data_IF_061623787743
#
_entry.id   IF_061623787743
#
_cell.length_a   1.000
_cell.length_b   1.000
_cell.length_c   1.000
_cell.angle_alpha   90.00
_cell.angle_beta   90.00
_cell.angle_gamma   90.00
#
_symmetry.space_group_name_H-M   'P 1'
#
loop_
_entity.id
_entity.type
_entity.pdbx_description
1 polymer ?
#
# COMPACT_ATOMS: atom_id res chain seq x y z
N UNK A 1 -6.78 -1.01 22.16
CA UNK A 1 -8.21 0.20 23.18
C UNK A 1 -8.94 0.91 22.37
N UNK A 2 -10.08 0.82 22.98
CA UNK A 2 -11.22 1.22 22.27
C UNK A 2 -11.34 2.48 22.00
N UNK A 3 -10.03 3.63 22.44
CA UNK A 3 -10.10 5.04 21.84
C UNK A 3 -8.83 4.86 20.49
N UNK A 4 -8.44 3.89 20.34
CA UNK A 4 -7.80 3.76 18.73
C UNK A 4 -8.28 3.24 18.04
N UNK A 5 -9.71 2.17 18.10
CA UNK A 5 -10.79 2.17 17.33
C UNK A 5 -11.72 3.18 17.00
N UNK A 6 -11.89 3.91 17.46
CA UNK A 6 -12.58 5.28 17.42
C UNK A 6 -12.02 6.45 16.83
N UNK A 7 -10.78 6.31 17.29
CA UNK A 7 -9.62 7.53 15.90
C UNK A 7 -9.60 6.77 14.54
N UNK A 8 -9.17 5.65 14.69
CA UNK A 8 -9.36 5.05 13.08
C UNK A 8 -10.49 5.25 12.48
N UNK A 9 -11.95 4.94 13.03
CA UNK A 9 -13.28 4.69 12.24
C UNK A 9 -13.27 6.36 11.94
N UNK A 10 -12.67 7.45 12.92
CA UNK A 10 -13.13 8.69 12.79
C UNK A 10 -12.43 9.59 11.36
N UNK A 11 -11.09 8.93 11.96
CA UNK A 11 -9.93 9.17 10.49
C UNK A 11 -10.37 8.52 8.91
N UNK A 12 -11.14 7.67 8.86
CA UNK A 12 -11.55 6.57 7.93
C UNK A 12 -12.83 7.67 7.41
N UNK A 13 -14.25 7.69 7.96
CA UNK A 13 -14.64 8.63 7.88
C UNK A 13 -14.36 9.85 7.68
N UNK A 14 -13.48 10.40 8.03
CA UNK A 14 -12.82 11.89 7.20
C UNK A 14 -12.31 11.73 6.13
N UNK A 15 -11.24 10.89 5.75
CA UNK A 15 -11.20 10.70 4.40
C UNK A 15 -12.05 10.00 3.51
N UNK A 16 -12.86 9.15 3.56
CA UNK A 16 -14.17 8.92 2.71
C UNK A 16 -14.88 10.26 2.30
N UNK A 17 -15.10 10.88 3.70
CA UNK A 17 -15.62 12.66 3.41
C UNK A 17 -15.23 13.52 2.17
N UNK A 18 -13.90 13.01 2.07
CA UNK A 18 -12.87 14.03 1.04
C UNK A 18 -13.23 13.79 0.21
N UNK A 19 -12.78 12.02 0.08
CA UNK A 19 -12.81 11.51 -1.30
C UNK A 19 -14.15 12.07 -2.02
N UNK A 20 -15.49 12.10 -1.36
CA UNK A 20 -16.16 12.28 -1.96
C UNK A 20 -16.47 13.85 -2.09
N UNK A 21 -16.16 14.60 -1.67
CA UNK A 21 -15.73 15.75 -2.10
C UNK A 21 -15.56 16.38 -2.91
N UNK A 22 -14.28 15.53 -3.48
CA UNK A 22 -13.47 15.40 -4.60
C UNK A 22 -14.40 15.07 -5.83
N UNK A 23 -15.51 14.17 -5.84
CA UNK A 23 -15.65 13.33 -6.71
C UNK A 23 -16.67 13.96 -6.97
N UNK A 24 -17.80 15.33 -6.14
CA UNK A 24 -18.70 15.89 -5.98
C UNK A 24 -18.06 17.24 -6.92
N UNK A 25 -17.07 18.15 -6.58
CA UNK A 25 -16.18 18.88 -7.37
C UNK A 25 -15.89 18.71 -8.60
N UNK A 26 -14.87 17.57 -8.34
CA UNK A 26 -14.56 17.37 -9.67
C UNK A 26 -15.98 16.94 -10.83
N UNK A 27 -16.98 16.19 -10.64
CA UNK A 27 -18.59 16.37 -11.37
C UNK A 27 -19.07 17.83 -11.53
N UNK A 28 -18.53 18.89 -10.69
CA UNK A 28 -19.34 20.29 -10.69
C UNK A 28 -18.26 21.37 -11.53
N UNK A 29 -17.15 20.51 -11.39
CA UNK A 29 -16.04 21.51 -12.57
C UNK A 29 -15.79 20.74 -13.73
N UNK A 30 -15.73 19.60 -13.98
CA UNK A 30 -15.58 18.86 -15.59
C UNK A 30 -17.03 18.68 -16.24
N UNK A 31 -17.51 19.44 -17.01
CA UNK A 31 -18.73 19.55 -18.03
C UNK A 31 -18.84 18.07 -18.82
N UNK A 32 -17.86 17.26 -18.48
CA UNK A 32 -17.94 16.17 -19.37
C UNK A 32 -19.35 15.42 -18.92
N UNK A 33 -19.57 14.35 -19.75
CA UNK A 33 -20.33 13.25 -19.43
C UNK A 33 -19.60 12.02 -18.88
N UNK A 34 -18.65 12.77 -17.59
CA UNK A 34 -18.10 11.44 -16.69
C UNK A 34 -19.44 10.57 -16.03
N UNK A 35 -18.93 9.53 -15.85
CA UNK A 35 -19.80 8.72 -15.19
C UNK A 35 -20.04 9.21 -13.33
N UNK A 36 -21.32 8.81 -12.62
CA UNK A 36 -21.31 9.66 -11.28
C UNK A 36 -20.30 8.69 -10.59
N UNK A 37 -19.21 9.59 -9.47
CA UNK A 37 -18.32 8.20 -8.79
C UNK A 37 -17.46 7.58 -9.23
N UNK A 38 -16.74 8.38 -10.55
CA UNK A 38 -15.41 7.97 -11.22
C UNK A 38 -14.49 7.81 -10.40
N UNK A 39 -14.16 8.05 -9.02
CA UNK A 39 -12.54 7.96 -8.42
C UNK A 39 -13.19 7.30 -6.88
N UNK A 40 -14.44 7.44 -6.64
CA UNK A 40 -15.16 6.68 -5.21
C UNK A 40 -14.72 5.41 -6.00
N UNK A 41 -15.40 4.81 -6.96
CA UNK A 41 -15.78 3.09 -7.13
C UNK A 41 -14.57 2.95 -7.22
N UNK A 42 -13.48 2.64 -8.42
CA UNK A 42 -12.42 2.07 -7.87
C UNK A 42 -11.78 2.39 -6.90
N UNK A 43 -11.74 3.22 -6.07
CA UNK A 43 -11.07 3.49 -4.77
C UNK A 43 -11.70 2.16 -3.47
N UNK A 44 -13.22 2.41 -3.70
CA UNK A 44 -13.59 1.49 -2.72
C UNK A 44 -13.15 0.12 -3.21
N UNK A 45 -13.45 -0.43 -4.10
CA UNK A 45 -13.40 -1.70 -5.22
C UNK A 45 -11.92 -2.23 -4.83
N UNK A 46 -10.08 -1.21 -4.95
CA UNK A 46 -9.43 -1.33 -4.22
C UNK A 46 -9.17 -1.61 -2.94
N UNK A 47 -9.96 -0.75 -2.39
CA UNK A 47 -9.79 -1.24 -0.29
C UNK A 47 -10.60 -2.28 -0.22
N UNK A 48 -11.49 -2.70 -0.44
CA UNK A 48 -12.37 -4.10 0.03
C UNK A 48 -11.28 -5.29 -0.70
N UNK A 49 -10.93 -5.27 -1.45
CA UNK A 49 -9.74 -6.20 -2.74
C UNK A 49 -8.68 -6.35 -1.65
N UNK A 50 -8.01 -5.29 -1.25
CA UNK A 50 -6.93 -5.16 -0.51
C UNK A 50 -6.71 -5.84 0.72
N UNK A 51 -8.08 -5.45 1.20
CA UNK A 51 -8.43 -5.95 2.67
C UNK A 51 -8.64 -7.64 2.70
N UNK A 52 -9.50 -8.14 1.69
CA UNK A 52 -9.61 -9.34 1.44
C UNK A 52 -7.78 -10.08 1.44
N UNK A 53 -7.43 -9.49 0.05
CA UNK A 53 -6.05 -9.86 -0.10
C UNK A 53 -5.07 -10.22 1.15
N UNK A 54 -4.76 -9.02 2.21
CA UNK A 54 -4.18 -9.15 3.27
C UNK A 54 -4.94 -9.68 4.29
N UNK A 55 -6.42 -10.03 4.57
CA UNK A 55 -6.79 -11.36 5.27
C UNK A 55 -5.97 -12.65 5.12
N UNK A 56 -5.91 -12.77 3.92
CA UNK A 56 -5.23 -14.07 3.03
C UNK A 56 -3.93 -14.24 3.42
N UNK A 57 -3.22 -13.13 2.87
CA UNK A 57 -1.58 -12.95 2.84
C UNK A 57 -0.78 -12.98 3.96
N UNK A 58 -1.50 -12.08 4.94
CA UNK A 58 -0.81 -11.68 6.08
C UNK A 58 -0.70 -13.12 6.89
N UNK A 59 -1.97 -14.07 7.50
CA UNK A 59 -1.47 -15.63 7.72
C UNK A 59 -0.55 -16.08 7.31
N UNK A 60 -0.65 -16.31 5.69
CA UNK A 60 0.72 -16.82 4.96
C UNK A 60 2.18 -16.60 5.08
N UNK A 61 2.65 -14.84 5.16
CA UNK A 61 3.42 -14.47 5.58
C UNK A 61 3.98 -14.75 7.40
N UNK A 62 3.10 -14.90 8.35
CA UNK A 62 3.10 -15.41 9.52
C UNK A 62 3.27 -16.67 9.32
N UNK A 63 3.56 -17.62 8.78
CA UNK A 63 3.64 -18.85 8.41
C UNK A 63 4.96 -19.37 7.83
N UNK A 64 5.09 -18.41 6.62
CA UNK A 64 6.78 -18.07 6.15
C UNK A 64 7.93 -17.60 7.29
N UNK A 65 7.82 -17.66 8.27
CA UNK A 65 8.81 -17.45 9.31
C UNK A 65 9.62 -16.27 8.84
N UNK A 66 8.99 -15.25 8.49
CA UNK A 66 9.97 -13.51 8.04
C UNK A 66 10.04 -13.58 9.96
N UNK A 67 10.39 -14.43 9.99
CA UNK A 67 10.60 -13.53 11.66
C UNK A 67 12.16 -13.02 11.31
N UNK A 68 11.45 -11.28 11.54
CA UNK A 68 13.07 -10.49 11.60
C UNK A 68 13.63 -11.06 12.70
N UNK A 69 14.71 -11.24 11.90
CA UNK A 69 16.32 -12.08 13.01
C UNK A 69 15.67 -10.91 13.97
N UNK A 70 15.83 -10.86 15.87
CA UNK A 70 15.32 -10.34 16.53
C UNK A 70 17.02 -9.50 16.85
N UNK A 71 16.85 -8.19 16.88
CA UNK A 71 17.59 -7.70 17.19
C UNK A 71 17.87 -7.85 18.76
N UNK A 72 19.07 -8.43 19.48
CA UNK A 72 19.43 -8.34 20.88
C UNK A 72 19.81 -7.09 21.16
N UNK A 73 20.02 -5.88 20.62
CA UNK A 73 20.91 -4.50 20.78
C UNK A 73 20.36 -3.68 21.05
N UNK A 74 18.64 -3.55 22.15
CA UNK A 74 18.06 -2.74 22.03
C UNK A 74 17.02 -2.71 23.66
N UNK A 75 16.99 -1.86 24.05
CA UNK A 75 15.86 -1.73 25.82
C UNK A 75 14.38 -2.08 25.09
N UNK A 76 14.03 -2.71 26.08
CA UNK A 76 12.92 -3.80 26.05
C UNK A 76 11.36 -2.61 26.10
N UNK A 77 11.54 -1.40 25.53
CA UNK A 77 10.60 -0.91 25.65
C UNK A 77 9.78 -0.33 24.15
N UNK A 78 11.05 -1.14 23.18
CA UNK A 78 10.44 -1.02 21.63
C UNK A 78 9.92 -1.83 21.52
N UNK A 79 9.77 -3.42 21.81
CA UNK A 79 9.60 -4.58 21.39
C UNK A 79 7.89 -4.77 20.90
N UNK A 80 7.29 -3.39 21.88
CA UNK A 80 5.62 -3.72 21.17
C UNK A 80 4.94 -3.26 19.40
N UNK A 81 6.52 -2.65 18.63
CA UNK A 81 5.74 -2.79 17.06
C UNK A 81 6.36 -4.01 16.38
N UNK A 82 6.42 -5.44 16.76
CA UNK A 82 6.36 -6.43 16.68
C UNK A 82 5.30 -7.13 16.20
N UNK A 83 5.63 -7.62 14.90
CA UNK A 83 5.08 -8.65 14.26
C UNK A 83 3.70 -7.78 12.72
N UNK A 84 3.65 -6.70 11.96
CA UNK A 84 3.47 -6.20 11.61
C UNK A 84 4.00 -6.70 9.75
N UNK A 85 3.56 -7.83 9.16
CA UNK A 85 4.56 -8.12 7.75
C UNK A 85 4.47 -6.52 7.10
N UNK A 86 6.27 -6.34 7.20
CA UNK A 86 6.77 -5.41 6.26
C UNK A 86 6.57 -5.23 4.71
N UNK A 87 5.92 -6.62 4.42
CA UNK A 87 5.53 -7.37 2.67
C UNK A 87 4.35 -6.77 2.58
N UNK A 88 3.39 -5.49 3.05
CA UNK A 88 2.40 -5.64 2.84
C UNK A 88 1.99 -4.90 1.35
N UNK A 89 3.02 -4.09 0.78
CA UNK A 89 3.28 -3.95 -0.72
C UNK A 89 3.09 -4.47 -1.61
N UNK A 90 3.55 -5.84 -1.31
CA UNK A 90 3.62 -7.05 -2.17
C UNK A 90 2.06 -7.58 -2.72
N UNK A 91 0.82 -7.25 -1.77
CA UNK A 91 -0.29 -7.68 -2.64
C UNK A 91 -1.10 -6.15 -2.33
N UNK A 92 -0.85 -5.33 -2.07
CA UNK A 92 -1.49 -3.90 -2.32
C UNK A 92 -1.25 -3.40 -3.55
N UNK A 93 0.24 -3.29 -4.47
CA UNK A 93 0.54 -3.09 -5.51
C UNK A 93 -0.25 -4.05 -6.57
N UNK A 94 -0.07 -5.15 -6.67
CA UNK A 94 -1.01 -5.73 -7.87
C UNK A 94 -2.76 -5.30 -7.68
N UNK A 95 -2.85 -5.45 -6.69
CA UNK A 95 -4.45 -4.92 -6.09
C UNK A 95 -4.72 -3.43 -7.28
N UNK A 96 -3.49 -2.66 -6.42
CA UNK A 96 -3.94 -1.22 -7.09
C UNK A 96 -4.17 -1.29 -8.65
N UNK A 97 -2.36 -1.96 -9.04
CA UNK A 97 -2.66 -2.26 -10.69
C UNK A 97 -4.07 -2.86 -11.75
N UNK A 98 -4.38 -3.85 -10.32
CA UNK A 98 -5.46 -4.23 -11.66
C UNK A 98 -6.93 -3.65 -11.43
N UNK A 99 -7.34 -2.78 -10.13
CA UNK A 99 -8.20 -1.95 -10.25
C UNK A 99 -8.28 -0.87 -11.17
N UNK A 100 -6.74 -0.11 -11.32
CA UNK A 100 -6.25 1.03 -11.91
C UNK A 100 -6.48 0.51 -13.91
N UNK A 101 -6.19 -0.89 -13.98
CA UNK A 101 -6.63 -1.24 -15.79
C UNK A 101 -7.79 -1.02 -15.41
N UNK A 102 -8.85 -1.91 -14.96
CA UNK A 102 -10.22 -2.16 -14.86
C UNK A 102 -10.89 -0.99 -15.13
N UNK A 103 -10.59 -0.09 -13.76
CA UNK A 103 -11.20 1.22 -14.29
C UNK A 103 -11.53 2.13 -15.27
N UNK A 104 -10.22 1.58 -16.41
CA UNK A 104 -9.55 2.35 -17.31
C UNK A 104 -9.51 1.96 -18.82
N UNK A 105 -10.44 0.63 -18.95
CA UNK A 105 -10.66 -0.18 -19.78
C UNK A 105 -9.04 -0.86 -20.36
N UNK A 106 -8.10 -0.78 -19.61
CA UNK A 106 -6.63 -1.12 -20.09
C UNK A 106 -6.13 -0.44 -21.35
N UNK A 107 -7.39 0.81 -21.87
CA UNK A 107 -6.43 1.44 -23.28
C UNK A 107 -5.94 2.56 -22.75
N UNK A 108 -5.68 3.26 -21.56
CA UNK A 108 -4.83 4.19 -21.46
C UNK A 108 -3.10 3.94 -21.11
N UNK A 109 -2.56 4.41 -22.12
CA UNK A 109 -1.43 5.00 -21.80
C UNK A 109 -0.71 5.68 -20.20
N UNK A 110 -1.71 6.40 -20.32
CA UNK A 110 -1.34 7.20 -18.62
C UNK A 110 -1.19 6.26 -17.35
N UNK A 111 -2.21 5.11 -17.18
CA UNK A 111 -2.68 4.72 -16.62
C UNK A 111 -1.65 3.09 -16.59
N UNK A 112 -0.61 3.14 -17.44
CA UNK A 112 0.23 2.23 -18.24
C UNK A 112 1.60 2.49 -17.66
N UNK A 113 1.79 3.78 -17.93
CA UNK A 113 2.89 4.82 -17.71
C UNK A 113 3.19 4.55 -16.01
N UNK A 114 2.09 5.21 -15.41
CA UNK A 114 1.64 5.54 -14.00
C UNK A 114 1.84 3.61 -13.47
N UNK A 115 1.21 2.93 -13.69
CA UNK A 115 2.06 1.05 -13.25
C UNK A 115 2.86 1.10 -13.72
N UNK A 116 3.75 1.27 -14.69
CA UNK A 116 5.03 0.55 -15.26
C UNK A 116 6.44 1.32 -13.63
N UNK A 117 5.95 2.81 -13.59
CA UNK A 117 6.56 3.58 -12.91
C UNK A 117 6.47 2.53 -10.93
N UNK A 118 5.19 2.69 -10.98
CA UNK A 118 4.63 2.04 -9.76
C UNK A 118 5.12 0.39 -9.41
N UNK A 119 5.67 -0.33 -10.20
CA UNK A 119 6.18 -1.79 -10.07
C UNK A 119 7.46 -1.60 -9.94
N UNK A 120 8.20 -0.13 -10.76
CA UNK A 120 9.39 -0.27 -10.89
C UNK A 120 9.85 0.17 -9.28
N UNK A 121 9.34 1.45 -8.30
CA UNK A 121 9.49 1.15 -7.25
C UNK A 121 9.11 0.25 -6.33
N UNK A 122 8.14 -0.62 -6.49
CA UNK A 122 7.91 -1.78 -5.85
C UNK A 122 8.71 -2.86 -5.68
N UNK A 123 9.91 -2.74 -6.86
CA UNK A 123 10.66 -3.64 -6.89
C UNK A 123 11.87 -3.62 -6.15
N UNK A 124 12.01 -2.42 -5.88
CA UNK A 124 12.91 -1.73 -5.48
C UNK A 124 12.98 -1.91 -3.89
N UNK A 125 11.95 -1.21 -3.44
CA UNK A 125 11.38 -1.40 -1.93
C UNK A 125 11.71 -3.06 -1.54
N UNK A 126 11.13 -3.76 -2.44
CA UNK A 126 11.12 -5.21 -2.09
C UNK A 126 12.38 -6.06 -2.11
N UNK A 127 13.41 -5.52 -3.13
CA UNK A 127 15.05 -5.63 -2.93
C UNK A 127 15.76 -5.52 -2.03
N UNK A 128 15.30 -4.18 -1.04
CA UNK A 128 15.94 -3.80 -0.34
C UNK A 128 15.25 -4.85 0.65
N UNK A 129 13.89 -4.70 1.55
CA UNK A 129 13.89 -5.57 2.36
C UNK A 129 14.27 -7.20 2.00
N UNK A 130 14.73 -7.42 1.02
CA UNK A 130 14.94 -9.31 0.95
C UNK A 130 16.55 -9.08 1.26
N UNK A 131 17.39 -8.15 1.03
CA UNK A 131 18.48 -7.62 0.71
C UNK A 131 19.27 -8.19 2.62
N UNK A 132 17.85 -7.44 3.38
CA UNK A 132 17.51 -7.23 5.41
C UNK A 132 17.73 -8.72 5.39
N UNK A 133 16.69 -9.29 4.70
CA UNK A 133 16.43 -10.24 4.97
C UNK A 133 17.35 -11.87 5.05
N UNK A 134 18.32 -11.76 3.78
CA UNK A 134 19.09 -12.57 3.44
C UNK A 134 20.53 -12.37 4.29
N UNK A 135 20.90 -10.89 4.28
CA UNK A 135 22.09 -10.68 4.99
C UNK A 135 22.35 -10.61 6.48
N UNK A 136 21.16 -10.76 7.56
CA UNK A 136 21.11 -11.20 8.60
C UNK A 136 21.89 -10.05 9.86
N UNK A 137 22.04 -8.72 8.92
CA UNK A 137 22.97 -8.06 9.43
C UNK A 137 22.17 -6.29 8.85
N UNK A 138 21.89 -5.76 9.73
CA UNK A 138 21.23 -4.15 9.67
C UNK A 138 21.42 -3.07 8.16
N UNK A 139 22.50 -3.47 7.54
CA UNK A 139 22.37 -2.41 6.41
C UNK A 139 21.79 -3.58 5.01
N UNK A 140 20.64 -2.83 4.80
CA UNK A 140 19.98 -3.17 3.33
C UNK A 140 21.19 -2.17 1.87
N UNK A 141 20.34 -1.94 1.07
CA UNK A 141 21.07 -1.19 0.33
C UNK A 141 21.66 0.22 1.36
N UNK A 142 22.82 0.51 0.46
CA UNK A 142 23.39 2.06 0.82
C UNK A 142 22.43 3.02 0.74
N UNK A 143 21.88 3.66 1.92
CA UNK A 143 21.41 4.74 1.21
C UNK A 143 21.57 6.18 -0.03
N UNK A 144 22.81 6.23 -0.11
CA UNK A 144 22.81 7.18 -1.41
C UNK A 144 22.70 5.92 -2.80
N UNK A 145 22.75 4.73 -2.71
CA UNK A 145 22.46 3.69 -3.90
C UNK A 145 20.65 4.11 -4.12
N UNK A 146 20.28 3.78 -2.75
CA UNK A 146 18.50 3.67 -2.59
C UNK A 146 18.20 5.18 -3.04
N UNK A 147 18.83 6.36 -2.92
CA UNK A 147 18.27 7.44 -3.56
C UNK A 147 18.32 8.16 -4.59
N UNK A 148 19.57 7.32 -5.65
CA UNK A 148 20.06 7.26 -6.87
C UNK A 148 18.80 6.53 -7.79
N UNK A 149 18.46 5.22 -7.16
CA UNK A 149 17.45 3.86 -7.63
C UNK A 149 15.91 4.78 -7.65
N UNK A 150 15.80 5.80 -6.58
CA UNK A 150 14.30 5.89 -6.21
C UNK A 150 14.35 7.34 -7.00
#
# INVERSE_FOLDING_TARGET
TYLGILNNLGLIIFLVGILFLFDVCAWRIVRLPLAPFFLTGPFLVAACLASFAGFFCVPLFHVLKIHQVLRVEGPDIHLYKKGTATMGGLFFIPVGIIVAGAASDFSSIEVFGAAAATIAFAAIGLLDDSLILMKKHNYGLPAPIKIILE
#
